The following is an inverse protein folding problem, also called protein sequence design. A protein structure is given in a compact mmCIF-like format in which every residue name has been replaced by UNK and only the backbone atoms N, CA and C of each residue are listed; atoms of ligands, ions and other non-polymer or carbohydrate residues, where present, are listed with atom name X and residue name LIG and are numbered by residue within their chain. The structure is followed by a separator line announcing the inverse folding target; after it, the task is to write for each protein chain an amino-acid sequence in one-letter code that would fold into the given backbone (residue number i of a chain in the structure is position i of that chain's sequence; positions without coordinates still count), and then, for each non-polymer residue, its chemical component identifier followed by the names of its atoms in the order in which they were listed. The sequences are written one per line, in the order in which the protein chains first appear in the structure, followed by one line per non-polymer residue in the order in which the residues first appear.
data_IF_623346276967
#
_entry.id   IF_623346276967
#
_cell.length_a   1.000
_cell.length_b   1.000
_cell.length_c   1.000
_cell.angle_alpha   90.00
_cell.angle_beta   90.00
_cell.angle_gamma   90.00
#
_symmetry.space_group_name_H-M   'P 1'
#
loop_
_entity.id
_entity.type
_entity.pdbx_description
1 polymer ?
#
# COMPACT_ATOMS: atom_id res chain seq x y z
N UNK A 1 6.64 16.54 15.99
CA UNK A 1 7.00 16.10 14.42
C UNK A 1 4.94 16.21 14.09
N UNK A 2 4.20 16.50 13.44
CA UNK A 2 2.58 16.01 13.21
C UNK A 2 2.65 15.15 12.54
N UNK A 3 2.08 14.10 13.37
CA UNK A 3 2.28 12.36 12.75
C UNK A 3 0.91 12.49 12.33
N UNK A 4 0.27 13.46 12.36
CA UNK A 4 -1.25 13.26 11.31
C UNK A 4 -1.19 13.70 9.94
N UNK A 5 -0.11 14.44 9.53
CA UNK A 5 0.35 15.04 8.32
C UNK A 5 0.62 14.01 7.07
N UNK A 6 -0.42 14.44 6.09
CA UNK A 6 -0.37 13.00 4.84
C UNK A 6 1.34 12.36 4.57
N UNK A 7 1.94 13.36 4.47
CA UNK A 7 3.31 13.18 4.00
C UNK A 7 4.07 12.28 4.76
N UNK A 8 3.96 12.25 6.52
CA UNK A 8 4.16 11.65 8.02
C UNK A 8 3.80 10.15 7.48
N UNK A 9 2.27 9.88 7.03
CA UNK A 9 2.01 8.68 7.06
C UNK A 9 1.95 8.16 5.79
N UNK A 10 2.73 8.57 4.69
CA UNK A 10 2.91 8.35 3.26
C UNK A 10 4.34 7.56 3.86
N UNK A 11 5.23 8.56 4.49
CA UNK A 11 7.13 8.39 4.68
C UNK A 11 7.04 6.88 5.64
N UNK A 12 6.06 6.65 7.05
CA UNK A 12 5.72 5.43 7.75
C UNK A 12 5.24 4.65 7.07
N UNK A 13 4.22 4.39 5.60
CA UNK A 13 3.85 3.42 5.23
C UNK A 13 4.62 2.84 4.24
N UNK A 14 5.95 3.60 3.73
CA UNK A 14 6.80 3.62 2.68
C UNK A 14 7.51 2.66 3.88
N UNK A 15 8.39 3.25 4.68
CA UNK A 15 9.64 2.54 5.90
C UNK A 15 8.75 0.83 6.60
N UNK A 16 7.55 1.10 6.35
CA UNK A 16 6.75 -0.31 7.08
C UNK A 16 6.73 -1.00 6.13
N UNK A 17 6.67 -1.40 4.85
CA UNK A 17 7.06 -2.44 3.42
C UNK A 17 8.28 -2.40 3.47
N UNK A 18 9.10 -1.17 3.62
CA UNK A 18 10.36 -1.32 3.40
C UNK A 18 11.43 -2.53 4.61
N UNK A 19 10.56 -2.89 5.66
CA UNK A 19 10.72 -3.31 6.76
C UNK A 19 10.54 -4.71 6.66
N UNK A 20 9.20 -4.78 6.36
CA UNK A 20 8.22 -6.19 6.10
C UNK A 20 8.99 -6.84 4.97
N UNK A 21 9.39 -5.78 3.69
CA UNK A 21 10.23 -6.63 2.32
C UNK A 21 11.90 -7.15 3.17
N UNK A 22 12.18 -6.55 3.65
CA UNK A 22 13.65 -7.03 4.51
C UNK A 22 13.52 -8.62 5.46
N UNK A 23 12.52 -8.22 6.34
CA UNK A 23 12.19 -9.63 7.11
C UNK A 23 11.24 -11.06 6.00
N UNK A 24 10.85 -10.80 4.86
CA UNK A 24 10.61 -11.60 3.70
C UNK A 24 11.70 -12.03 2.81
N UNK A 25 12.68 -10.90 2.61
CA UNK A 25 13.57 -11.33 1.81
C UNK A 25 14.63 -12.54 3.06
N UNK A 26 14.77 -11.96 3.86
CA UNK A 26 15.48 -13.03 5.00
C UNK A 26 14.92 -14.65 4.95
N UNK A 27 13.81 -14.93 4.96
CA UNK A 27 12.75 -15.75 4.62
C UNK A 27 13.34 -16.41 3.34
N UNK A 28 12.78 -16.06 2.90
CA UNK A 28 13.29 -16.09 0.93
C UNK A 28 14.91 -16.77 0.66
N UNK A 29 15.66 -16.19 1.50
CA UNK A 29 17.25 -16.23 1.39
C UNK A 29 17.22 -17.73 1.67
N UNK A 30 16.53 -17.48 3.22
CA UNK A 30 16.68 -18.93 3.86
C UNK A 30 16.22 -19.91 3.22
N UNK A 31 14.80 -20.35 2.62
CA UNK A 31 14.51 -20.90 1.82
C UNK A 31 15.35 -21.58 0.50
N UNK A 32 15.49 -20.49 -0.33
CA UNK A 32 16.69 -20.96 -1.23
C UNK A 32 18.12 -21.41 -1.07
N UNK A 33 18.69 -21.37 0.06
CA UNK A 33 20.01 -22.12 0.75
C UNK A 33 19.52 -23.39 1.26
N UNK A 34 17.86 -23.88 1.25
CA UNK A 34 17.81 -25.09 1.20
C UNK A 34 17.52 -26.50 0.42
N UNK A 35 17.44 -25.19 -0.94
CA UNK A 35 17.84 -26.17 -2.43
C UNK A 35 19.12 -26.58 -2.56
N UNK A 36 19.43 -28.10 -2.81
CA UNK A 36 20.85 -28.40 -2.82
C UNK A 36 20.93 -28.04 -4.15
N UNK A 37 22.36 -27.41 -4.21
CA UNK A 37 22.84 -26.65 -5.50
C UNK A 37 23.66 -28.04 -6.19
N UNK A 38 23.81 -28.19 -7.17
CA UNK A 38 24.15 -29.44 -8.57
C UNK A 38 25.98 -28.95 -8.07
N UNK A 39 26.20 -30.24 -7.95
CA UNK A 39 28.10 -30.65 -7.87
C UNK A 39 28.63 -30.37 -9.38
N UNK A 40 27.38 -30.22 -10.30
CA UNK A 40 28.81 -30.17 -11.69
C UNK A 40 28.96 -28.79 -12.11
N UNK A 41 28.53 -27.64 -11.78
CA UNK A 41 28.98 -26.41 -12.23
C UNK A 41 28.77 -25.40 -10.83
N UNK A 42 29.54 -25.11 -10.49
CA UNK A 42 29.82 -24.00 -9.62
C UNK A 42 29.10 -22.45 -9.78
N UNK A 43 28.72 -22.41 -8.73
CA UNK A 43 28.15 -21.14 -8.65
C UNK A 43 28.96 -19.70 -8.53
N UNK A 44 28.03 -19.05 -10.24
CA UNK A 44 29.52 -17.93 -10.03
C UNK A 44 28.88 -16.68 -9.14
N UNK A 45 30.12 -15.79 -9.35
CA UNK A 45 29.70 -14.15 -8.03
C UNK A 45 28.55 -13.27 -8.62
N UNK A 46 28.45 -13.34 -10.16
CA UNK A 46 27.47 -12.64 -11.03
C UNK A 46 26.16 -13.27 -10.84
N UNK A 47 25.65 -14.51 -10.22
CA UNK A 47 25.06 -15.49 -10.45
C UNK A 47 24.40 -15.38 -8.57
N UNK A 48 25.09 -15.29 -8.27
CA UNK A 48 24.69 -14.74 -6.79
C UNK A 48 24.50 -13.61 -6.30
N UNK A 49 24.81 -12.79 -6.76
CA UNK A 49 24.61 -11.25 -6.85
C UNK A 49 23.14 -10.70 -7.37
N UNK A 50 22.86 -11.49 -8.76
CA UNK A 50 21.92 -11.22 -9.18
C UNK A 50 20.79 -11.91 -8.56
N UNK A 51 20.97 -13.12 -8.36
CA UNK A 51 20.39 -13.81 -7.07
C UNK A 51 19.21 -13.37 -6.08
N UNK A 52 20.71 -12.37 -5.31
CA UNK A 52 20.07 -11.25 -4.23
C UNK A 52 19.51 -10.59 -4.17
N UNK A 53 19.90 -9.68 -4.96
CA UNK A 53 18.70 -8.80 -5.83
C UNK A 53 17.60 -9.23 -6.19
N UNK A 54 17.32 -10.49 -7.16
CA UNK A 54 16.05 -10.77 -7.57
C UNK A 54 15.44 -11.36 -6.06
N UNK A 55 16.02 -11.65 -5.41
CA UNK A 55 15.04 -11.81 -3.98
C UNK A 55 14.70 -10.68 -3.09
N UNK A 56 15.29 -9.29 -3.24
CA UNK A 56 14.77 -8.33 -2.75
C UNK A 56 14.13 -7.93 -3.25
N UNK A 57 13.91 -8.06 -4.25
CA UNK A 57 12.62 -7.27 -5.66
C UNK A 57 11.45 -8.10 -5.60
N UNK A 58 11.40 -9.82 -4.81
CA UNK A 58 10.12 -10.08 -4.92
C UNK A 58 10.11 -9.35 -3.56
N UNK A 59 10.82 -9.89 -2.62
CA UNK A 59 10.53 -9.24 -1.28
C UNK A 59 9.53 -8.11 -1.52
N UNK A 60 10.08 -7.20 -1.96
CA UNK A 60 9.32 -5.76 -1.86
C UNK A 60 8.10 -5.82 -2.07
N UNK A 61 8.15 -6.55 -3.52
CA UNK A 61 7.01 -7.08 -4.17
C UNK A 61 6.06 -7.50 -3.30
N UNK A 62 6.27 -8.66 -2.57
CA UNK A 62 5.46 -9.23 -1.86
C UNK A 62 4.85 -8.30 -0.76
N UNK A 63 5.89 -7.31 0.16
CA UNK A 63 5.61 -6.98 1.44
C UNK A 63 4.24 -5.67 0.74
N UNK A 64 4.39 -5.13 -0.82
CA UNK A 64 3.39 -4.59 -1.33
C UNK A 64 1.36 -5.29 -1.67
N UNK A 65 2.03 -7.02 -2.31
CA UNK A 65 0.94 -7.26 -2.65
C UNK A 65 0.53 -8.18 -1.70
N UNK A 66 1.20 -9.75 -1.82
CA UNK A 66 0.72 -10.73 -1.54
C UNK A 66 0.66 -10.84 0.32
N UNK A 67 2.20 -10.75 0.65
CA UNK A 67 2.08 -10.26 2.06
C UNK A 67 1.50 -8.42 2.65
N UNK A 68 1.11 -8.17 1.76
CA UNK A 68 0.65 -6.42 2.77
C UNK A 68 -0.07 -6.61 3.80
N UNK A 69 -0.40 -7.90 4.47
CA UNK A 69 -1.14 -7.82 6.00
C UNK A 69 0.04 -7.72 6.36
N UNK A 70 1.58 -8.17 6.43
CA UNK A 70 2.66 -8.37 7.37
C UNK A 70 2.64 -6.30 7.80
N UNK A 71 2.86 -5.53 6.50
CA UNK A 71 3.04 -4.35 5.90
C UNK A 71 2.59 -3.27 6.83
N UNK A 72 0.79 -4.04 6.58
CA UNK A 72 -0.28 -3.49 7.55
C UNK A 72 -0.37 -3.45 8.58
N UNK A 73 0.44 -4.86 9.24
CA UNK A 73 0.42 -5.16 10.67
C UNK A 73 1.76 -3.71 11.31
N UNK A 74 2.79 -4.03 10.82
CA UNK A 74 3.73 -3.14 11.34
C UNK A 74 3.08 -1.74 10.54
N UNK A 75 3.09 -0.87 10.09
CA UNK A 75 2.46 0.28 9.73
C UNK A 75 1.63 0.57 11.23
N UNK A 76 0.50 -0.42 11.30
CA UNK A 76 -0.44 -0.14 12.40
C UNK A 76 0.21 0.07 13.40
N UNK A 77 1.15 -0.90 13.99
CA UNK A 77 1.98 -1.02 15.41
C UNK A 77 2.99 0.21 15.64
N UNK A 78 3.45 0.72 14.33
CA UNK A 78 4.23 1.66 14.45
C UNK A 78 3.21 3.81 14.65
N UNK A 79 1.94 3.30 14.94
CA UNK A 79 1.06 4.53 14.97
C UNK A 79 0.43 4.83 13.55
N UNK A 80 0.60 4.48 12.51
CA UNK A 80 -0.19 4.56 11.31
C UNK A 80 -1.38 4.66 11.76
N UNK A 81 -2.24 5.73 10.61
CA UNK A 81 -3.94 5.66 10.30
C UNK A 81 -4.58 4.84 10.33
N UNK A 82 -4.87 4.01 10.98
CA UNK A 82 -6.41 3.22 10.21
C UNK A 82 -7.66 3.73 9.90
N UNK A 83 -7.35 3.80 8.36
CA UNK A 83 -8.75 4.18 7.68
C UNK A 83 -9.78 3.49 7.60
N UNK A 84 -10.11 3.72 8.61
CA UNK A 84 -11.61 2.55 8.89
C UNK A 84 -12.43 3.59 7.92
N UNK A 85 -13.49 2.61 6.79
CA UNK A 85 -14.06 2.93 6.03
C UNK A 85 -15.55 3.61 5.84
N UNK A 86 -16.08 4.37 7.00
CA UNK A 86 -16.59 5.56 7.57
C UNK A 86 -16.44 6.30 6.81
N UNK A 87 -14.57 6.93 6.78
CA UNK A 87 -14.78 8.84 6.47
C UNK A 87 -14.95 8.46 4.98
N UNK A 88 -14.69 7.45 4.17
CA UNK A 88 -15.08 7.87 2.70
C UNK A 88 -16.23 7.92 1.78
N UNK A 89 -17.43 6.94 2.90
CA UNK A 89 -18.74 6.99 2.66
C UNK A 89 -19.69 8.24 2.74
N UNK A 90 -18.94 8.94 4.04
CA UNK A 90 -19.53 9.92 4.28
C UNK A 90 -19.39 10.90 2.93
N UNK A 91 -18.02 11.54 2.93
CA UNK A 91 -17.37 12.26 1.78
C UNK A 91 -18.45 12.30 0.06
N UNK A 92 -18.89 11.08 -0.04
CA UNK A 92 -19.53 10.47 -1.43
C UNK A 92 -21.01 10.92 -1.30
N UNK A 93 -21.80 10.64 0.01
CA UNK A 93 -22.98 11.16 0.60
C UNK A 93 -23.15 12.39 0.36
N UNK A 94 -22.43 13.30 1.14
CA UNK A 94 -22.45 14.52 0.94
C UNK A 94 -22.50 15.03 -0.20
N UNK A 95 -21.51 15.06 -1.20
CA UNK A 95 -21.03 15.73 -2.69
C UNK A 95 -22.64 15.14 -3.41
N UNK A 96 -23.12 13.62 -3.31
CA UNK A 96 -24.47 13.72 -3.77
C UNK A 96 -25.77 14.16 -3.16
N UNK A 97 -25.61 14.84 -2.00
CA UNK A 97 -26.72 15.67 -1.08
C UNK A 97 -26.71 17.22 -1.92
N UNK A 98 -25.18 17.67 -1.80
CA UNK A 98 -25.19 18.81 -2.71
C UNK A 98 -25.44 18.62 -4.30
N UNK A 99 -25.52 18.04 -4.45
CA UNK A 99 -25.33 17.65 -6.28
C UNK A 99 -27.22 17.82 -6.54
N UNK A 100 -27.71 16.96 -5.62
CA UNK A 100 -29.57 17.07 -5.23
C UNK A 100 -30.15 18.36 -5.40
N UNK A 101 -29.19 19.30 -4.08
CA UNK A 101 -29.66 20.45 -3.66
C UNK A 101 -29.37 21.35 -4.78
N UNK A 102 -28.42 21.31 -5.84
CA UNK A 102 -28.35 22.10 -6.73
C UNK A 102 -28.94 21.46 -7.81
N UNK A 103 -29.11 20.63 -7.94
CA UNK A 103 -30.73 20.12 -9.53
C UNK A 103 -32.01 21.03 -9.02
N UNK A 104 -32.20 20.85 -7.47
CA UNK A 104 -33.65 21.37 -7.61
C UNK A 104 -33.56 23.07 -7.43
N UNK A 105 -32.62 23.60 -7.13
CA UNK A 105 -32.52 25.16 -7.23
C UNK A 105 -32.65 25.15 -9.04
N UNK A 106 -32.13 24.74 -9.35
CA UNK A 106 -32.03 24.95 -11.07
C UNK A 106 -33.58 24.64 -11.51
N UNK A 107 -34.00 23.39 -11.23
CA UNK A 107 -35.59 23.65 -11.54
C UNK A 107 -36.54 24.08 -11.33
N UNK A 108 -36.35 24.87 -9.98
CA UNK A 108 -37.47 25.62 -9.54
C UNK A 108 -37.25 27.12 -10.21
N UNK A 109 -36.13 27.23 -10.34
CA UNK A 109 -35.65 28.86 -11.46
C UNK A 109 -36.32 29.11 -12.68
N UNK A 110 -36.51 28.11 -13.11
CA UNK A 110 -36.87 27.49 -14.72
C UNK A 110 -38.66 27.47 -14.84
N UNK A 111 -39.26 27.59 -13.66
CA UNK A 111 -40.98 27.71 -13.34
C UNK A 111 -41.13 28.99 -12.86
N UNK A 112 -40.58 29.90 -12.84
CA UNK A 112 -41.02 31.21 -12.44
C UNK A 112 -40.58 32.48 -13.87
N UNK A 113 -40.22 31.65 -15.08
CA UNK A 113 -39.52 32.55 -16.08
C UNK A 113 -40.86 32.19 -17.22
N UNK A 114 -41.93 31.52 -17.30
CA UNK A 114 -43.06 30.92 -17.74
C UNK A 114 -44.43 31.97 -17.98
N UNK A 115 -44.24 33.07 -16.93
CA UNK A 115 -45.50 33.73 -17.45
C UNK A 115 -45.20 35.50 -17.95
#
# INVERSE_FOLDING_TARGET
MDTNSEEYQKQLRKVSEEFAAWYIYEVFKKMYNTVPKSGLIQESFGERWFREMLLQQYALKAARTDLKELSDMIYKSLGGKVITQETKSENNVEKRLEALQLLNSLISNNQESGE
#
